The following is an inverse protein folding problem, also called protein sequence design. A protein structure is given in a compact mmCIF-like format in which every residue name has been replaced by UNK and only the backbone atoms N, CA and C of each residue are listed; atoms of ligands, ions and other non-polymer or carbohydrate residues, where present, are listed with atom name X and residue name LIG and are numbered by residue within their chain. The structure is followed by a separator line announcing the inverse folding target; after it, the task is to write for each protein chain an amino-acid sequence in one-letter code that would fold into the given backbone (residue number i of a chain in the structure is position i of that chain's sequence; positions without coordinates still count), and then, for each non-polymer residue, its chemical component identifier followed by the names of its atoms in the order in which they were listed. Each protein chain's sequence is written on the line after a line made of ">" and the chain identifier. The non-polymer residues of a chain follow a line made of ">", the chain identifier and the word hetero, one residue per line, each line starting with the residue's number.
data_IF_454061729003
#
_entry.id   IF_454061729003
#
_cell.length_a   1.000
_cell.length_b   1.000
_cell.length_c   1.000
_cell.angle_alpha   90.00
_cell.angle_beta   90.00
_cell.angle_gamma   90.00
#
_symmetry.space_group_name_H-M   'P 1'
#
loop_
_entity.id
_entity.type
_entity.pdbx_description
1 polymer ?
#
# COMPACT_ATOMS: atom_id res chain seq x y z
N UNK A 1 -53.37 26.60 -3.34
CA UNK A 1 -53.18 24.97 -3.89
C UNK A 1 -51.88 24.89 -4.24
N UNK A 2 -50.71 24.50 -3.20
CA UNK A 2 -49.64 24.50 -3.68
C UNK A 2 -49.34 22.50 -4.09
N UNK A 3 -49.06 22.00 -4.98
CA UNK A 3 -48.42 20.54 -5.16
C UNK A 3 -47.45 20.67 -4.66
N UNK A 4 -46.95 19.22 -3.86
CA UNK A 4 -45.19 19.32 -3.45
C UNK A 4 -44.84 18.61 -4.97
N UNK A 5 -43.77 19.17 -5.08
CA UNK A 5 -43.19 17.98 -5.82
C UNK A 5 -42.07 17.12 -4.93
N UNK A 6 -42.42 15.86 -5.23
CA UNK A 6 -42.00 15.01 -4.93
C UNK A 6 -40.49 14.83 -5.61
N UNK A 7 -39.03 15.18 -5.26
CA UNK A 7 -38.21 14.54 -6.21
C UNK A 7 -37.91 13.21 -5.26
N UNK A 8 -37.73 12.32 -6.05
CA UNK A 8 -37.55 10.36 -5.56
C UNK A 8 -36.48 10.84 -5.98
N UNK A 9 -35.25 10.81 -4.81
CA UNK A 9 -34.17 9.97 -4.88
C UNK A 9 -34.22 8.88 -4.98
N UNK A 10 -33.98 8.37 -6.76
CA UNK A 10 -33.60 7.00 -6.72
C UNK A 10 -31.81 6.47 -6.34
N UNK A 11 -31.85 6.04 -4.62
CA UNK A 11 -30.77 5.47 -4.24
C UNK A 11 -30.83 3.91 -4.84
N UNK A 12 -29.76 4.28 -5.73
CA UNK A 12 -29.28 2.66 -6.78
C UNK A 12 -28.78 2.16 -5.49
N UNK A 13 -29.35 1.20 -4.56
CA UNK A 13 -28.95 0.50 -3.66
C UNK A 13 -27.90 -0.91 -4.67
N UNK A 14 -27.30 -0.67 -4.58
CA UNK A 14 -26.01 -1.90 -5.35
C UNK A 14 -26.04 -2.62 -3.65
N UNK A 15 -26.97 -3.60 -3.55
CA UNK A 15 -27.06 -4.78 -3.12
C UNK A 15 -25.88 -5.80 -3.24
N UNK A 16 -25.30 -5.89 -2.20
CA UNK A 16 -24.29 -7.20 -1.74
C UNK A 16 -25.44 -8.28 -1.78
N UNK A 17 -25.39 -8.65 -2.90
CA UNK A 17 -25.90 -10.18 -3.11
C UNK A 17 -25.36 -10.69 -4.16
N UNK A 18 -24.80 -12.01 -3.64
CA UNK A 18 -24.28 -13.22 -4.63
C UNK A 18 -22.83 -13.92 -4.83
N UNK A 19 -22.36 -14.04 -3.86
CA UNK A 19 -20.92 -14.87 -4.04
C UNK A 19 -21.44 -16.46 -4.45
N UNK A 20 -21.88 -15.89 -5.64
CA UNK A 20 -21.32 -16.91 -6.75
C UNK A 20 -20.49 -16.80 -7.96
N UNK A 21 -19.26 -16.82 -7.38
CA UNK A 21 -18.50 -17.09 -8.11
C UNK A 21 -18.07 -16.23 -9.81
N UNK A 22 -19.17 -15.37 -10.03
CA UNK A 22 -19.08 -14.54 -11.26
C UNK A 22 -18.65 -13.25 -10.58
N UNK A 23 -17.66 -12.58 -11.19
CA UNK A 23 -16.75 -10.98 -11.16
C UNK A 23 -17.79 -10.10 -11.80
N UNK A 24 -18.43 -9.16 -10.89
CA UNK A 24 -19.40 -7.98 -11.63
C UNK A 24 -18.80 -7.59 -12.78
N UNK A 25 -19.80 -7.59 -13.85
CA UNK A 25 -19.25 -6.57 -15.52
C UNK A 25 -19.77 -5.46 -15.16
N UNK A 26 -18.97 -4.18 -15.52
CA UNK A 26 -18.91 -3.14 -15.76
C UNK A 26 -18.77 -2.88 -17.23
N UNK A 27 -19.63 -2.35 -17.87
CA UNK A 27 -20.89 -2.13 -19.02
C UNK A 27 -19.99 -0.41 -19.84
N UNK A 28 -19.26 0.02 -19.14
CA UNK A 28 -19.22 1.73 -19.42
C UNK A 28 -18.55 2.12 -18.62
N UNK A 29 -17.70 3.50 -18.62
CA UNK A 29 -16.94 3.88 -18.14
C UNK A 29 -17.68 4.68 -16.62
N UNK A 30 -18.34 4.83 -16.13
CA UNK A 30 -19.41 5.40 -15.56
C UNK A 30 -19.52 4.69 -14.26
N UNK A 31 -19.69 3.07 -14.68
CA UNK A 31 -19.73 2.51 -13.74
C UNK A 31 -18.35 1.83 -13.58
N UNK A 32 -17.31 2.00 -14.40
CA UNK A 32 -15.97 1.90 -13.56
C UNK A 32 -15.30 2.79 -12.83
N UNK A 33 -15.68 4.36 -13.53
CA UNK A 33 -15.58 5.13 -11.88
C UNK A 33 -16.77 5.25 -11.00
N UNK A 34 -17.54 4.86 -10.71
CA UNK A 34 -18.27 4.29 -9.63
C UNK A 34 -18.27 3.19 -8.84
N UNK A 35 -17.25 1.89 -9.30
CA UNK A 35 -16.44 1.29 -8.77
C UNK A 35 -15.42 1.40 -8.24
N UNK A 36 -14.46 2.38 -9.22
CA UNK A 36 -13.12 2.59 -8.15
C UNK A 36 -13.42 3.31 -7.49
N UNK A 37 -14.43 4.40 -7.00
CA UNK A 37 -14.98 5.63 -5.88
C UNK A 37 -15.90 4.28 -4.77
N UNK A 38 -15.95 3.35 -5.12
CA UNK A 38 -17.05 2.57 -4.15
C UNK A 38 -16.51 1.57 -2.88
N UNK A 39 -14.82 1.65 -3.07
CA UNK A 39 -14.07 1.60 -1.85
C UNK A 39 -12.25 1.99 -1.94
N UNK A 40 -11.73 1.77 -1.08
CA UNK A 40 -10.33 2.38 -1.04
C UNK A 40 -9.69 1.61 -1.73
N UNK A 41 -9.63 0.38 -1.94
CA UNK A 41 -8.32 -0.14 -2.74
C UNK A 41 -9.82 -1.27 -3.62
N UNK A 42 -9.44 -1.36 -4.93
CA UNK A 42 -10.55 -2.29 -5.49
C UNK A 42 -9.62 -2.85 -6.77
N UNK A 43 -9.76 -3.70 -7.33
CA UNK A 43 -9.27 -4.89 -8.54
C UNK A 43 -10.40 -4.69 -9.19
N UNK A 44 -9.57 -4.36 -10.63
CA UNK A 44 -10.11 -4.48 -12.18
C UNK A 44 -9.89 -5.06 -12.69
N UNK A 45 -10.32 -6.41 -13.66
CA UNK A 45 -9.81 -6.82 -15.02
C UNK A 45 -10.39 -6.36 -16.03
N UNK A 46 -9.64 -5.82 -16.89
CA UNK A 46 -9.51 -5.12 -18.34
C UNK A 46 -9.34 -6.23 -18.98
N UNK A 47 -10.41 -7.46 -19.17
CA UNK A 47 -10.06 -8.62 -19.77
C UNK A 47 -10.99 -8.69 -21.19
N UNK A 48 -10.82 -9.46 -22.31
CA UNK A 48 -11.56 -9.06 -23.75
C UNK A 48 -12.68 -10.48 -22.90
N UNK A 49 -12.58 -11.30 -21.93
CA UNK A 49 -13.92 -12.11 -21.96
C UNK A 49 -13.63 -13.46 -20.58
N UNK A 50 -14.22 -13.67 -20.10
CA UNK A 50 -14.23 -15.24 -19.16
C UNK A 50 -13.44 -16.11 -19.84
N UNK A 51 -12.86 -15.99 -21.12
CA UNK A 51 -11.92 -17.05 -21.75
C UNK A 51 -10.37 -16.36 -21.40
N UNK A 52 -10.23 -15.46 -21.28
CA UNK A 52 -9.03 -14.65 -20.80
C UNK A 52 -8.27 -15.14 -19.94
N UNK A 53 -6.94 -15.12 -20.62
CA UNK A 53 -5.72 -15.46 -19.77
C UNK A 53 -5.65 -14.62 -18.11
N UNK A 54 -6.03 -15.12 -17.20
CA UNK A 54 -6.56 -14.25 -16.35
C UNK A 54 -7.94 -13.97 -15.54
N UNK A 55 -8.63 -14.27 -16.41
CA UNK A 55 -10.45 -14.13 -15.83
C UNK A 55 -10.47 -15.29 -14.32
N UNK A 56 -9.93 -16.14 -14.59
CA UNK A 56 -9.99 -17.50 -13.41
C UNK A 56 -9.55 -17.20 -12.44
N UNK A 57 -8.08 -16.74 -12.44
CA UNK A 57 -7.31 -16.59 -11.37
C UNK A 57 -7.54 -15.07 -10.65
N UNK A 58 -7.96 -13.92 -11.52
CA UNK A 58 -8.52 -12.80 -11.13
C UNK A 58 -9.86 -13.26 -9.73
N UNK A 59 -10.84 -14.11 -10.41
CA UNK A 59 -11.87 -14.48 -9.81
C UNK A 59 -11.77 -15.26 -8.46
N UNK A 60 -10.38 -16.20 -8.72
CA UNK A 60 -9.99 -17.06 -7.46
C UNK A 60 -9.62 -16.24 -6.15
N UNK A 61 -8.83 -14.79 -6.71
CA UNK A 61 -7.93 -14.62 -5.99
C UNK A 61 -8.88 -13.61 -5.12
N UNK A 62 -9.99 -13.26 -5.95
CA UNK A 62 -10.72 -12.22 -5.38
C UNK A 62 -11.89 -13.17 -4.06
N UNK A 63 -11.55 -14.39 -4.21
CA UNK A 63 -12.76 -15.16 -3.63
C UNK A 63 -11.51 -14.86 -1.96
N UNK A 64 -10.59 -14.86 -2.17
CA UNK A 64 -9.18 -14.99 -0.82
C UNK A 64 -8.71 -13.79 -0.82
N UNK A 65 -9.48 -12.96 -1.76
CA UNK A 65 -9.08 -11.50 -0.68
C UNK A 65 -10.74 -10.75 -0.64
N UNK A 66 -11.05 -10.86 0.70
CA UNK A 66 -12.35 -10.49 0.50
C UNK A 66 -11.88 -9.61 0.98
N UNK A 67 -11.50 -8.56 1.53
CA UNK A 67 -11.36 -6.79 2.02
C UNK A 67 -11.48 -6.06 0.13
N UNK A 68 -10.91 -6.46 -0.88
CA UNK A 68 -10.62 -5.69 -1.67
C UNK A 68 -11.60 -6.23 -2.83
N UNK A 69 -12.66 -5.74 -3.36
CA UNK A 69 -13.66 -5.24 -4.41
C UNK A 69 -13.08 -6.08 -5.76
N UNK A 70 -13.85 -6.69 -6.52
CA UNK A 70 -13.07 -7.10 -7.62
C UNK A 70 -14.23 -7.43 -9.11
N UNK A 71 -14.11 -6.76 -9.76
CA UNK A 71 -15.14 -6.78 -10.94
C UNK A 71 -14.14 -6.95 -12.18
N UNK A 72 -14.71 -6.83 -13.58
CA UNK A 72 -14.20 -6.92 -14.86
C UNK A 72 -14.60 -5.74 -15.65
N UNK A 73 -14.11 -5.28 -16.46
CA UNK A 73 -14.57 -4.59 -17.85
C UNK A 73 -14.67 -4.98 -19.22
N UNK A 74 -15.18 -5.20 -20.00
CA UNK A 74 -14.76 -5.86 -21.71
C UNK A 74 -14.85 -5.00 -22.20
N UNK A 75 -15.08 -3.58 -22.23
CA UNK A 75 -15.45 -2.68 -22.94
C UNK A 75 -13.91 -2.21 -23.14
N UNK A 76 -13.21 -2.28 -24.70
CA UNK A 76 -11.96 -2.14 -24.93
C UNK A 76 -11.52 -0.32 -25.09
N UNK A 77 -12.76 0.45 -25.56
CA UNK A 77 -12.96 2.16 -25.53
C UNK A 77 -12.53 2.35 -24.16
N UNK A 78 -13.22 1.98 -23.16
CA UNK A 78 -12.64 2.09 -21.98
C UNK A 78 -11.43 1.77 -21.43
N UNK A 79 -10.87 0.82 -21.91
CA UNK A 79 -8.96 0.53 -21.46
C UNK A 79 -8.04 1.79 -21.80
N UNK A 80 -8.69 2.63 -22.98
CA UNK A 80 -7.98 3.35 -23.73
C UNK A 80 -7.52 5.01 -22.43
N UNK A 81 -8.87 4.75 -21.70
CA UNK A 81 -8.79 6.17 -20.38
C UNK A 81 -8.06 5.60 -19.46
N UNK A 82 -7.40 4.32 -19.21
CA UNK A 82 -6.51 3.91 -18.24
C UNK A 82 -5.38 3.64 -18.73
N UNK A 83 -4.75 4.39 -20.24
CA UNK A 83 -3.60 4.01 -20.59
C UNK A 83 -3.29 2.30 -21.05
N UNK A 84 -4.62 1.27 -20.89
CA UNK A 84 -3.95 0.21 -21.03
C UNK A 84 -3.99 -0.29 -22.95
N UNK A 85 -3.19 -1.26 -23.03
CA UNK A 85 -2.98 -1.24 -24.48
C UNK A 85 -3.43 -2.39 -24.75
N UNK A 86 -3.51 -3.71 -23.16
CA UNK A 86 -3.94 -4.76 -23.31
C UNK A 86 -4.71 -5.36 -22.39
N UNK A 87 -4.94 -6.88 -22.24
CA UNK A 87 -5.69 -7.68 -20.98
C UNK A 87 -4.36 -6.72 -19.94
N UNK A 88 -5.60 -6.74 -18.80
CA UNK A 88 -4.45 -5.77 -17.68
C UNK A 88 -5.40 -6.65 -16.96
N UNK A 89 -4.82 -6.41 -15.68
CA UNK A 89 -5.75 -6.43 -14.18
C UNK A 89 -5.28 -5.64 -13.50
N UNK A 90 -6.10 -4.15 -12.75
CA UNK A 90 -5.42 -3.88 -12.51
C UNK A 90 -5.80 -3.13 -11.14
N UNK A 91 -4.94 -2.68 -10.11
CA UNK A 91 -5.65 -2.49 -8.63
C UNK A 91 -5.43 -1.09 -8.77
N UNK A 92 -6.71 0.00 -8.14
CA UNK A 92 -7.02 1.21 -7.75
C UNK A 92 -7.08 1.42 -6.38
N UNK A 93 -6.21 2.33 -6.36
CA UNK A 93 -6.09 2.87 -4.57
C UNK A 93 -6.38 4.30 -4.49
N UNK A 94 -7.65 4.26 -3.94
CA UNK A 94 -8.51 5.88 -4.11
C UNK A 94 -7.38 6.92 -3.61
N UNK A 95 -6.58 6.64 -1.63
CA UNK A 95 -6.35 7.38 -0.56
C UNK A 95 -5.30 8.18 -1.66
N UNK A 96 -4.43 7.76 -2.62
CA UNK A 96 -3.58 8.49 -3.16
C UNK A 96 -3.44 8.34 -4.90
N UNK A 97 -4.29 8.11 -5.28
CA UNK A 97 -5.20 8.22 -6.61
C UNK A 97 -3.88 7.10 -7.39
N UNK A 98 -3.51 6.16 -7.14
CA UNK A 98 -2.67 4.81 -7.67
C UNK A 98 -3.11 4.38 -8.47
N UNK A 99 -2.89 3.87 -9.80
CA UNK A 99 -2.86 3.16 -10.38
C UNK A 99 -2.17 2.23 -10.69
N UNK A 100 -1.91 0.64 -10.07
CA UNK A 100 -0.71 -0.17 -10.56
C UNK A 100 -1.23 -1.26 -11.87
N UNK A 101 -0.91 -1.81 -12.75
CA UNK A 101 -1.13 -2.66 -13.99
C UNK A 101 -0.44 -3.56 -14.02
N UNK A 102 -1.24 -4.70 -13.80
CA UNK A 102 -0.10 -5.93 -14.65
C UNK A 102 -0.93 -6.53 -15.20
N UNK A 103 0.18 -6.33 -16.58
CA UNK A 103 -0.17 -6.34 -18.37
C UNK A 103 0.20 -8.19 -18.34
N UNK A 104 -1.39 -8.28 -19.04
CA UNK A 104 -1.52 -10.46 -18.58
C UNK A 104 -0.50 -10.66 -19.41
N UNK A 105 0.01 -9.97 -20.63
CA UNK A 105 1.08 -10.45 -22.10
C UNK A 105 2.18 -10.70 -21.32
N UNK A 106 2.71 -9.65 -20.36
CA UNK A 106 4.17 -9.56 -19.84
C UNK A 106 4.42 -10.68 -18.57
N UNK A 107 3.22 -10.61 -18.20
CA UNK A 107 3.80 -11.74 -16.78
C UNK A 107 3.92 -13.21 -16.94
N UNK A 108 5.33 -13.52 -16.44
CA UNK A 108 5.74 -14.81 -16.86
C UNK A 108 5.05 -16.06 -15.91
N UNK A 109 4.51 -15.75 -14.82
CA UNK A 109 3.73 -16.81 -13.97
C UNK A 109 1.92 -15.72 -14.11
N UNK A 110 1.00 -15.69 -14.21
CA UNK A 110 0.10 -15.85 -14.10
C UNK A 110 -1.06 -16.81 -13.31
N UNK A 111 -0.78 -16.47 -11.98
CA UNK A 111 -1.69 -17.63 -10.99
C UNK A 111 -2.41 -16.73 -10.34
N UNK A 112 -3.27 -17.32 -9.25
CA UNK A 112 -4.51 -16.63 -8.26
C UNK A 112 -3.75 -16.43 -6.98
N UNK A 113 -1.96 -17.71 -6.49
CA UNK A 113 -1.63 -17.05 -5.49
C UNK A 113 -0.25 -15.74 -5.89
N UNK A 114 0.15 -15.49 -7.30
CA UNK A 114 0.60 -14.22 -7.87
C UNK A 114 -0.23 -13.16 -7.61
N UNK A 115 -1.58 -13.08 -8.20
CA UNK A 115 -2.75 -12.17 -8.40
C UNK A 115 -3.09 -11.67 -6.48
N UNK A 116 -3.11 -13.04 -5.25
CA UNK A 116 -3.58 -11.93 -4.42
C UNK A 116 -2.01 -12.04 -3.19
N UNK A 117 -0.77 -12.16 -4.07
CA UNK A 117 0.41 -11.31 -3.32
C UNK A 117 0.28 -9.78 -4.54
N UNK A 118 -0.10 -9.52 -5.47
CA UNK A 118 -0.03 -8.30 -6.46
C UNK A 118 -0.92 -7.19 -5.86
N UNK A 119 -1.85 -8.14 -4.98
CA UNK A 119 -3.22 -7.24 -3.88
C UNK A 119 -2.37 -6.77 -3.04
N UNK A 120 -1.93 -7.87 -2.12
CA UNK A 120 -1.45 -7.36 -0.97
C UNK A 120 -0.45 -6.53 -0.69
N UNK A 121 0.43 -6.69 -1.80
CA UNK A 121 1.67 -5.70 -1.96
C UNK A 121 1.50 -4.00 -2.64
N UNK A 122 -0.28 -4.13 -3.14
CA UNK A 122 -0.31 -2.98 -3.24
C UNK A 122 -1.46 -2.02 -2.96
N UNK A 123 -2.19 -2.91 -2.44
CA UNK A 123 -3.13 -2.09 -1.00
C UNK A 123 -2.73 -1.47 -0.19
N UNK A 124 -1.71 -1.33 0.49
CA UNK A 124 -1.40 -0.50 0.89
C UNK A 124 -0.52 0.81 0.27
N UNK A 125 -0.57 1.93 1.03
CA UNK A 125 -0.28 3.38 0.96
C UNK A 125 1.39 3.01 0.69
N UNK A 126 1.58 3.92 -0.14
CA UNK A 126 3.25 4.00 -0.38
C UNK A 126 4.11 4.95 1.25
N UNK A 127 3.18 5.14 1.78
CA UNK A 127 3.48 5.78 2.94
C UNK A 127 2.20 5.19 3.99
N UNK A 128 2.59 5.22 4.72
CA UNK A 128 1.36 4.98 5.63
C UNK A 128 1.57 5.53 7.40
N UNK A 129 0.90 6.43 7.80
CA UNK A 129 1.19 7.26 9.06
C UNK A 129 1.01 6.02 10.33
N UNK A 130 1.87 5.58 10.89
CA UNK A 130 1.75 5.10 11.78
C UNK A 130 0.72 5.27 13.34
N UNK A 131 0.04 4.58 13.47
CA UNK A 131 -0.96 4.98 15.04
C UNK A 131 -1.48 3.68 15.18
N UNK A 132 -2.59 3.48 16.21
CA UNK A 132 -3.07 2.33 16.66
C UNK A 132 -4.02 1.22 15.85
N UNK A 133 -4.40 2.43 14.63
CA UNK A 133 -5.35 1.52 13.63
C UNK A 133 -4.37 1.05 12.25
N UNK A 134 -3.73 1.77 11.98
CA UNK A 134 -2.67 1.72 10.98
C UNK A 134 -1.26 0.37 11.30
N UNK A 135 -1.52 0.35 12.78
CA UNK A 135 -0.55 -1.03 13.43
C UNK A 135 -0.76 -2.11 12.54
N UNK A 136 -1.82 -2.52 12.58
CA UNK A 136 -2.87 -3.98 12.30
C UNK A 136 -2.25 -4.49 10.92
N UNK A 137 -2.75 -3.56 9.96
CA UNK A 137 -2.38 -3.23 8.18
C UNK A 137 -0.63 -3.30 8.25
N UNK A 138 -0.05 -2.58 9.29
CA UNK A 138 1.71 -2.91 9.11
C UNK A 138 2.03 -4.05 9.20
N UNK A 139 1.62 -4.43 10.34
CA UNK A 139 2.57 -5.42 11.11
C UNK A 139 1.80 -7.36 10.60
N UNK A 140 0.85 -6.85 9.89
CA UNK A 140 0.07 -8.27 9.45
C UNK A 140 0.55 -8.46 7.62
N UNK A 141 0.83 -7.11 7.17
CA UNK A 141 2.03 -6.87 5.65
C UNK A 141 2.53 -8.31 5.36
N UNK A 142 2.75 -8.87 3.87
CA UNK A 142 3.54 -9.44 3.82
C UNK A 142 4.92 -9.03 3.77
N UNK A 143 5.34 -7.76 3.32
CA UNK A 143 5.99 -6.99 3.85
C UNK A 143 6.94 -6.73 5.24
N UNK A 144 7.57 -7.63 5.54
CA UNK A 144 8.13 -7.15 7.22
C UNK A 144 8.71 -6.22 7.56
N UNK A 145 9.15 -5.76 6.06
CA UNK A 145 10.96 -4.45 6.67
C UNK A 145 10.26 -3.13 6.38
N UNK A 146 10.07 -2.81 7.74
CA UNK A 146 9.83 -1.10 7.49
C UNK A 146 10.33 0.04 7.26
N UNK A 147 10.76 1.24 6.22
CA UNK A 147 11.44 2.63 5.75
C UNK A 147 10.81 3.15 7.15
N UNK A 148 11.39 3.93 7.94
CA UNK A 148 10.50 4.65 9.07
C UNK A 148 10.89 6.35 9.02
N UNK A 149 10.24 7.09 8.47
CA UNK A 149 10.53 8.06 9.30
C UNK A 149 10.03 8.45 10.24
N UNK A 150 10.86 8.75 11.37
CA UNK A 150 10.40 9.87 12.85
C UNK A 150 10.37 11.29 12.07
N UNK A 151 9.01 12.10 11.99
CA UNK A 151 9.41 13.61 12.09
C UNK A 151 8.10 13.93 12.80
N UNK A 152 8.28 15.08 13.10
CA UNK A 152 7.14 16.12 14.37
C UNK A 152 6.57 16.90 12.70
N UNK A 153 5.22 16.00 13.34
CA UNK A 153 3.76 16.92 12.80
C UNK A 153 3.88 18.56 12.50
N UNK A 154 3.82 18.97 11.41
CA UNK A 154 3.65 20.20 11.78
C UNK A 154 5.03 20.97 11.25
N UNK A 155 5.92 20.90 11.52
CA UNK A 155 7.66 21.17 11.06
C UNK A 155 7.33 21.48 9.41
N UNK A 156 8.76 22.35 8.73
CA UNK A 156 8.98 22.43 7.72
C UNK A 156 9.39 21.13 6.67
N UNK A 157 10.36 20.79 7.42
CA UNK A 157 11.09 19.64 7.29
C UNK A 157 10.34 17.95 7.25
N UNK A 158 9.10 18.15 7.86
CA UNK A 158 8.11 17.00 7.52
C UNK A 158 7.37 16.73 6.54
N UNK A 159 6.89 17.92 6.08
CA UNK A 159 6.35 17.79 4.73
C UNK A 159 7.05 17.71 3.73
N UNK A 160 8.48 18.52 3.37
CA UNK A 160 9.44 18.21 2.26
C UNK A 160 9.80 17.11 2.67
N UNK A 161 9.68 16.04 3.60
CA UNK A 161 10.84 14.57 3.62
C UNK A 161 9.70 13.79 3.62
N UNK A 162 8.29 13.89 3.91
CA UNK A 162 6.99 12.85 3.45
C UNK A 162 7.07 12.86 2.11
N UNK A 163 6.99 14.08 1.00
CA UNK A 163 6.82 14.51 0.01
C UNK A 163 8.10 13.29 -1.14
N UNK A 164 9.44 13.54 -0.35
CA UNK A 164 10.38 12.78 -1.23
C UNK A 164 10.21 11.69 -0.87
N UNK A 165 9.79 11.03 0.03
CA UNK A 165 9.68 9.32 0.30
C UNK A 165 8.39 9.06 -0.30
N UNK A 166 7.13 9.63 -0.30
CA UNK A 166 6.31 9.07 -1.60
C UNK A 166 6.74 9.33 -2.74
N UNK A 167 7.42 9.65 -3.50
CA UNK A 167 8.07 9.80 -4.75
C UNK A 167 8.85 8.46 -4.47
N UNK A 168 9.95 8.26 -3.48
CA UNK A 168 11.10 7.48 -3.18
C UNK A 168 10.54 6.01 -3.47
N UNK A 169 8.78 5.61 -2.75
CA UNK A 169 8.36 4.79 -2.22
C UNK A 169 8.17 3.37 -3.13
N UNK A 170 7.56 4.23 -4.81
CA UNK A 170 7.28 3.10 -5.41
C UNK A 170 8.85 1.76 -5.98
N UNK A 171 9.96 2.83 -5.72
CA UNK A 171 11.33 1.69 -6.00
C UNK A 171 11.70 0.88 -5.44
N UNK A 172 10.55 0.83 -4.08
CA UNK A 172 10.88 -0.37 -3.26
C UNK A 172 9.30 -1.09 -2.57
N UNK A 173 8.76 -0.55 -3.73
CA UNK A 173 6.73 -1.56 -3.69
C UNK A 173 7.45 -3.26 -3.63
N UNK A 174 6.99 -3.71 -2.67
CA UNK A 174 6.80 -5.18 -2.44
C UNK A 174 8.23 -5.54 -1.49
N UNK A 175 9.12 -4.52 -1.09
CA UNK A 175 10.47 -4.89 -0.52
C UNK A 175 10.55 -4.06 0.83
N UNK A 176 9.95 -2.87 1.21
CA UNK A 176 9.79 -2.08 1.95
C UNK A 176 8.85 -1.26 2.15
N UNK A 177 8.17 -1.21 3.54
CA UNK A 177 7.28 -0.47 3.51
C UNK A 177 7.67 0.88 4.19
N UNK A 178 7.45 1.95 3.76
CA UNK A 178 7.25 3.56 4.16
C UNK A 178 6.26 3.80 5.16
N UNK A 179 7.08 4.23 6.79
CA UNK A 179 5.98 4.35 7.30
C UNK A 179 6.50 5.63 8.28
N UNK A 180 5.61 6.39 8.66
CA UNK A 180 5.75 7.43 8.99
C UNK A 180 5.66 7.29 10.54
N UNK A 181 6.39 8.07 11.51
CA UNK A 181 5.96 8.51 12.85
C UNK A 181 6.28 9.88 13.50
N UNK A 182 5.06 9.66 13.72
CA UNK A 182 4.83 11.31 14.52
C UNK A 182 5.12 11.24 15.80
N UNK A 183 6.45 11.80 16.00
CA UNK A 183 7.42 12.30 17.24
C UNK A 183 6.65 12.98 18.49
N UNK A 184 5.72 13.65 18.00
CA UNK A 184 5.06 14.40 18.78
C UNK A 184 3.56 14.27 19.54
N UNK A 185 3.53 12.66 18.71
CA UNK A 185 2.26 11.91 19.59
C UNK A 185 2.82 10.91 20.35
N UNK A 186 2.25 11.20 21.66
CA UNK A 186 2.76 10.02 22.97
C UNK A 186 2.57 8.83 22.75
N UNK A 187 1.73 8.78 22.12
CA UNK A 187 1.79 6.88 21.94
C UNK A 187 2.56 6.48 21.76
N UNK A 188 3.67 7.15 20.65
CA UNK A 188 4.62 6.85 19.68
C UNK A 188 5.50 6.82 19.96
N UNK A 189 5.53 7.19 21.65
CA UNK A 189 6.97 7.65 21.90
C UNK A 189 7.66 5.95 22.26
N UNK A 190 6.93 4.57 22.34
CA UNK A 190 7.79 3.25 22.44
C UNK A 190 8.41 3.40 21.38
N UNK A 191 7.70 3.63 19.96
CA UNK A 191 8.78 3.48 18.36
C UNK A 191 9.86 4.34 18.88
N UNK A 192 9.81 5.48 19.28
CA UNK A 192 11.19 6.38 19.62
C UNK A 192 12.33 5.71 20.49
N UNK A 193 11.86 5.08 21.64
CA UNK A 193 12.82 4.38 22.50
C UNK A 193 12.94 2.96 22.15
N UNK A 194 12.63 2.55 21.27
CA UNK A 194 13.47 1.61 20.82
C UNK A 194 14.19 1.94 19.31
N UNK A 195 14.24 2.67 19.23
CA UNK A 195 15.32 3.29 17.88
C UNK A 195 16.05 4.18 18.77
N UNK A 196 16.10 4.41 20.16
CA UNK A 196 17.12 5.22 20.94
C UNK A 196 16.85 6.86 20.57
N UNK A 197 15.97 6.65 20.36
CA UNK A 197 15.47 8.56 19.69
C UNK A 197 14.82 9.20 20.64
N UNK A 198 14.90 10.24 20.47
CA UNK A 198 13.96 11.46 21.52
C UNK A 198 13.15 12.48 20.10
N UNK A 199 12.49 13.14 20.50
CA UNK A 199 11.11 14.10 19.64
C UNK A 199 12.20 15.01 19.40
N UNK A 200 13.38 15.93 20.17
CA UNK A 200 14.41 17.00 19.77
C UNK A 200 15.50 16.43 18.91
N UNK A 201 15.67 15.59 18.57
CA UNK A 201 16.22 14.43 17.56
C UNK A 201 15.93 14.34 16.08
N UNK A 202 14.56 14.47 16.03
CA UNK A 202 13.91 14.30 15.03
C UNK A 202 14.24 15.67 13.59
N UNK A 203 14.28 15.62 12.45
CA UNK A 203 13.88 14.05 11.79
C UNK A 203 15.04 13.01 11.55
N UNK A 204 14.83 11.96 11.83
CA UNK A 204 15.61 10.74 11.87
C UNK A 204 15.04 9.88 10.95
N UNK A 205 15.71 8.68 9.91
CA UNK A 205 15.53 7.28 9.10
C UNK A 205 16.02 6.65 9.62
N UNK A 206 15.20 5.42 9.65
CA UNK A 206 15.51 3.83 10.43
C UNK A 206 15.00 2.76 9.41
N UNK A 207 15.52 1.57 9.65
CA UNK A 207 14.88 0.51 9.08
C UNK A 207 14.65 -0.36 10.15
N UNK A 208 13.44 -1.19 10.08
CA UNK A 208 12.83 -1.98 11.30
C UNK A 208 12.83 -3.21 10.71
N UNK A 209 13.00 -4.86 10.96
CA UNK A 209 13.10 -5.68 10.57
C UNK A 209 12.00 -6.48 11.15
N UNK A 210 11.00 -7.12 11.07
CA UNK A 210 10.04 -7.69 11.36
C UNK A 210 10.10 -8.62 11.61
N UNK A 211 11.23 -9.70 10.78
CA UNK A 211 10.98 -11.31 10.70
C UNK A 211 12.14 -11.18 11.84
N UNK A 212 13.42 -10.70 11.91
CA UNK A 212 14.80 -10.52 12.70
C UNK A 212 14.53 -9.72 13.92
N UNK A 213 13.60 -8.79 14.45
CA UNK A 213 13.30 -8.06 15.64
C UNK A 213 14.66 -7.40 14.94
N UNK A 214 15.19 -7.04 14.50
CA UNK A 214 16.43 -5.80 14.28
C UNK A 214 16.07 -4.41 13.64
N UNK A 215 17.05 -3.78 13.50
CA UNK A 215 16.25 -1.73 13.67
C UNK A 215 18.42 -1.32 13.10
N UNK A 216 17.84 -0.33 12.34
CA UNK A 216 19.01 0.09 11.97
C UNK A 216 18.69 1.74 11.96
N UNK A 217 19.81 2.63 12.09
CA UNK A 217 19.47 4.10 11.60
C UNK A 217 20.31 4.71 10.78
N UNK A 218 19.79 5.46 10.00
CA UNK A 218 20.66 6.00 9.04
C UNK A 218 21.41 6.83 9.54
N UNK A 219 22.82 7.17 9.17
CA UNK A 219 23.98 8.12 10.14
C UNK A 219 23.25 9.62 10.32
N UNK A 220 23.48 10.05 10.94
CA UNK A 220 23.48 11.15 11.43
C UNK A 220 23.81 12.48 10.06
N UNK A 221 23.29 13.77 9.46
CA UNK A 221 23.27 14.16 8.06
C UNK A 221 21.65 14.68 7.78
N UNK A 222 22.02 15.01 6.43
CA UNK A 222 21.24 16.07 5.59
C UNK A 222 20.72 14.32 5.37
N UNK A 223 19.01 14.56 5.40
CA UNK A 223 18.20 13.39 4.84
C UNK A 223 17.82 13.74 3.29
N UNK A 224 18.50 13.26 2.38
CA UNK A 224 18.62 13.29 0.95
C UNK A 224 17.66 12.25 0.08
N UNK A 225 16.93 12.15 -0.66
CA UNK A 225 16.36 11.01 -1.34
C UNK A 225 17.36 10.08 -2.16
N UNK A 226 18.71 10.15 -2.46
CA UNK A 226 19.96 9.56 -2.20
C UNK A 226 20.54 9.03 -1.30
N UNK A 227 20.57 9.75 -0.47
CA UNK A 227 21.06 8.95 0.88
C UNK A 227 20.34 7.75 1.58
N UNK A 228 18.92 8.07 1.49
CA UNK A 228 17.00 7.10 1.85
C UNK A 228 17.58 6.17 0.91
N UNK A 229 17.84 6.43 -0.32
CA UNK A 229 17.91 5.00 -1.40
C UNK A 229 18.70 4.45 -0.95
N UNK A 230 20.12 4.44 -1.06
CA UNK A 230 21.36 4.15 -0.86
C UNK A 230 21.60 3.19 0.71
N UNK A 231 20.77 4.19 1.24
CA UNK A 231 20.60 3.16 2.76
C UNK A 231 19.68 1.91 2.35
N UNK A 232 18.71 2.18 1.97
CA UNK A 232 17.46 0.99 1.65
C UNK A 232 18.06 -0.19 0.87
N UNK A 233 19.07 0.33 -0.22
CA UNK A 233 19.33 -0.79 -0.72
C UNK A 233 20.84 -1.48 -0.05
N UNK A 234 21.40 -0.73 1.02
CA UNK A 234 22.26 -1.33 1.60
C UNK A 234 21.74 -2.71 2.54
N UNK A 235 20.62 -1.84 2.62
CA UNK A 235 19.77 -3.39 3.60
C UNK A 235 19.49 -3.98 3.31
N UNK A 236 18.58 -3.96 1.63
CA UNK A 236 18.14 -5.27 0.85
C UNK A 236 19.36 -6.26 0.41
N UNK A 237 20.76 -5.70 0.28
CA UNK A 237 21.99 -6.23 -0.34
C UNK A 237 22.66 -6.82 1.25
N UNK A 238 22.03 -6.66 2.45
CA UNK A 238 22.68 -7.20 3.80
C UNK A 238 24.19 -6.63 4.00
N UNK A 239 24.26 -5.46 3.60
CA UNK A 239 25.57 -4.93 3.63
C UNK A 239 25.79 -3.80 4.81
N UNK A 240 24.91 -3.58 5.34
CA UNK A 240 24.29 -2.87 6.68
C UNK A 240 24.77 -3.49 8.25
N UNK A 241 25.79 -2.99 9.05
CA UNK A 241 25.84 -3.35 10.02
C UNK A 241 24.92 -3.43 11.49
N UNK A 242 24.78 -3.98 11.64
CA UNK A 242 23.46 -3.95 13.08
C UNK A 242 24.20 -2.90 14.04
N UNK A 243 23.25 -2.28 14.11
CA UNK A 243 23.02 -1.11 15.72
C UNK A 243 23.12 -1.61 16.69
N UNK A 244 24.86 -2.72 17.32
CA UNK A 244 24.18 -2.59 18.79
C UNK A 244 24.10 -2.09 19.76
N UNK A 245 22.72 -2.18 20.13
CA UNK A 245 22.10 -1.18 21.83
C UNK A 245 23.18 -0.95 22.03
N UNK A 246 23.60 0.22 22.80
CA UNK A 246 24.60 0.14 23.83
C UNK A 246 23.70 0.50 25.11
N UNK A 247 23.94 -0.48 25.76
CA UNK A 247 22.80 -1.16 26.74
C UNK A 247 22.43 -2.35 27.52
N UNK A 248 22.69 -3.75 26.49
CA UNK A 248 22.72 -4.71 26.68
C UNK A 248 23.89 -4.92 27.76
N UNK A 249 23.28 -5.43 29.23
CA UNK A 249 24.13 -5.37 30.34
C UNK A 249 24.40 -7.36 29.67
N UNK A 250 25.36 -7.80 30.12
CA UNK A 250 25.48 -9.50 29.67
C UNK A 250 24.75 -9.81 30.61
N UNK A 251 23.91 -10.80 30.48
CA UNK A 251 23.02 -11.94 31.39
C UNK A 251 24.02 -12.39 31.63
N UNK A 252 24.87 -12.39 33.27
CA UNK A 252 25.53 -13.22 33.78
C UNK A 252 24.57 -14.35 33.85
N UNK A 253 25.23 -15.44 34.18
CA UNK A 253 24.41 -17.11 34.34
C UNK A 253 25.04 -17.13 35.90
N UNK A 254 23.91 -17.40 36.45
CA UNK A 254 23.90 -17.51 37.76
C UNK A 254 23.47 -19.49 37.48
#
# INVERSE_FOLDING_TARGET
>A
MLLPLFLALLVCSVTAEDKDGVLPRLNDKEAVEAFIDSAEVVILGFLEGEESRGYKELEEAAKRSDSVPAAICTVKEVWADYGLPSDAITLFRRADNHQENLIVAEAHKLDADGLVHFINTNEIRYITEYNQVTAVGLFNSEVKTHLLLFANRGSKEFTELKQRLEALAPEFTGKLLFVLINGAVKSNSKALDYFGLKSKELPRIGIYDGDSDMKWLLPEGEITTERVREFSESFLRGDLKEVKQAGEVPKTEL
#
